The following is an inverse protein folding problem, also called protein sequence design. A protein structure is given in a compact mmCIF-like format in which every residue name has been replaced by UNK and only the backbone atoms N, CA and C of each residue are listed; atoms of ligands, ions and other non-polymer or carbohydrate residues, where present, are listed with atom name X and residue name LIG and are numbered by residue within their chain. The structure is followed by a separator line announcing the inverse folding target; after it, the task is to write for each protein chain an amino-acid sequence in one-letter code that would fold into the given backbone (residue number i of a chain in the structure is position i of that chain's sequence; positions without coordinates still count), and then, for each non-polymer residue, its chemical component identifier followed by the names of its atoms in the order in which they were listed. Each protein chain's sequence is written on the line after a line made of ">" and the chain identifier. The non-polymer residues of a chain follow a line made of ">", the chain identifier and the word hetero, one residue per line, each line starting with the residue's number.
data_IF_984645894675
#
_entry.id   IF_984645894675
#
_cell.length_a   1.000
_cell.length_b   1.000
_cell.length_c   1.000
_cell.angle_alpha   90.00
_cell.angle_beta   90.00
_cell.angle_gamma   90.00
#
_symmetry.space_group_name_H-M   'P 1'
#
loop_
_entity.id
_entity.type
_entity.pdbx_description
1 polymer ?
#
# COMPACT_ATOMS: atom_id res chain seq x y z
N UNK A 1 7.09 13.45 -1.74
CA UNK A 1 6.31 12.25 -1.31
C UNK A 1 5.64 12.05 0.06
N UNK A 2 4.33 11.85 0.01
CA UNK A 2 3.77 12.25 1.34
C UNK A 2 4.16 11.11 2.34
N UNK A 3 4.47 10.07 2.58
CA UNK A 3 4.73 9.06 2.71
C UNK A 3 6.17 8.67 3.46
N UNK A 4 6.72 9.12 2.85
CA UNK A 4 8.28 9.32 3.13
C UNK A 4 9.28 7.61 2.38
N UNK A 5 8.74 6.75 1.90
CA UNK A 5 8.69 5.66 1.42
C UNK A 5 9.42 5.90 0.09
N UNK A 6 10.71 5.27 0.08
CA UNK A 6 11.46 5.29 -1.32
C UNK A 6 11.07 4.48 -2.38
N UNK A 7 9.98 4.48 -2.56
CA UNK A 7 9.06 3.13 -3.71
C UNK A 7 8.88 4.21 -4.77
N UNK A 8 8.51 3.94 -5.88
CA UNK A 8 8.15 4.66 -7.20
C UNK A 8 6.58 4.38 -7.24
N UNK A 9 6.03 3.14 -7.04
CA UNK A 9 4.81 2.34 -6.90
C UNK A 9 4.50 2.30 -5.71
N UNK A 10 3.81 2.66 -5.35
CA UNK A 10 2.88 2.39 -3.78
C UNK A 10 1.66 1.62 -3.88
N UNK A 11 0.89 1.40 -5.61
CA UNK A 11 -0.27 1.03 -5.60
C UNK A 11 -0.42 -0.12 -6.15
N UNK A 12 0.85 -0.96 -6.80
CA UNK A 12 0.74 -2.01 -7.57
C UNK A 12 0.17 -3.28 -7.00
N UNK A 13 -0.85 -4.15 -7.34
CA UNK A 13 -1.16 -5.18 -6.39
C UNK A 13 -0.98 -6.59 -6.52
N UNK A 14 0.86 -6.67 -7.80
CA UNK A 14 1.74 -7.53 -7.85
C UNK A 14 2.99 -7.36 -7.03
N UNK A 15 3.23 -8.48 -5.64
CA UNK A 15 3.64 -8.44 -4.78
C UNK A 15 4.18 -9.85 -4.26
N UNK A 16 5.53 -9.43 -3.81
CA UNK A 16 5.67 -11.10 -2.86
C UNK A 16 6.46 -10.14 -1.27
N UNK A 17 5.62 -11.03 -0.51
CA UNK A 17 5.98 -10.72 0.75
C UNK A 17 6.80 -12.18 1.88
N UNK A 18 7.65 -11.97 1.84
CA UNK A 18 8.37 -13.06 3.02
C UNK A 18 6.88 -13.31 4.45
N UNK A 19 7.05 -14.55 4.62
CA UNK A 19 6.14 -14.65 5.46
C UNK A 19 6.27 -13.42 6.80
N UNK A 20 7.27 -13.88 7.22
CA UNK A 20 8.29 -12.76 8.61
C UNK A 20 7.57 -11.50 8.29
N UNK A 21 7.60 -11.01 7.59
CA UNK A 21 6.84 -9.96 7.00
C UNK A 21 5.63 -9.44 7.18
N UNK A 22 4.86 -9.99 6.95
CA UNK A 22 3.13 -10.45 7.20
C UNK A 22 3.03 -10.88 8.89
N UNK A 23 3.79 -11.50 9.45
CA UNK A 23 3.47 -11.28 10.61
C UNK A 23 4.03 -10.69 11.63
N UNK A 24 4.71 -9.99 11.17
CA UNK A 24 5.09 -8.52 11.65
C UNK A 24 4.08 -7.61 11.46
N UNK A 25 3.52 -7.40 10.89
CA UNK A 25 1.80 -6.85 10.34
C UNK A 25 0.30 -7.15 10.87
N UNK A 26 -0.06 -6.61 11.97
CA UNK A 26 -1.13 -6.75 12.85
C UNK A 26 -2.65 -6.60 11.19
N UNK A 27 -2.67 -7.56 10.71
CA UNK A 27 -3.55 -7.49 9.77
C UNK A 27 -4.62 -7.30 10.00
N UNK A 28 -5.46 -7.79 11.06
CA UNK A 28 -6.95 -7.58 11.72
C UNK A 28 -7.15 -5.94 11.82
N UNK A 29 -5.94 -4.97 11.84
CA UNK A 29 -6.07 -3.52 12.10
C UNK A 29 -6.21 -3.03 10.95
N UNK A 30 -6.13 -3.80 9.63
CA UNK A 30 -6.03 -2.97 8.33
C UNK A 30 -7.65 -2.91 8.15
N UNK A 31 -7.71 -1.62 8.06
CA UNK A 31 -9.34 -1.06 7.58
C UNK A 31 -9.64 -0.19 5.97
N UNK A 32 -8.39 -0.38 5.46
CA UNK A 32 -7.95 -0.07 3.92
C UNK A 32 -8.69 -1.15 2.80
N UNK A 33 -9.67 -0.55 2.05
CA UNK A 33 -10.40 -1.43 1.05
C UNK A 33 -9.41 -1.01 -0.50
N UNK A 34 -9.82 -2.05 -1.00
CA UNK A 34 -9.09 -1.45 -2.49
C UNK A 34 -8.02 -1.35 -2.37
N UNK A 35 -7.16 -0.38 -3.27
CA UNK A 35 -6.13 0.43 -3.62
C UNK A 35 -5.15 0.95 -2.45
N UNK A 36 -5.63 1.27 -1.30
CA UNK A 36 -5.48 1.93 -0.04
C UNK A 36 -4.72 0.81 0.70
N UNK A 37 -4.75 -0.49 0.82
CA UNK A 37 -4.22 -1.34 1.45
C UNK A 37 -3.23 -1.63 1.05
N UNK A 38 -2.95 -1.71 -0.74
CA UNK A 38 -1.09 -1.69 -1.08
C UNK A 38 -0.36 -0.73 -0.70
N UNK A 39 -1.14 0.16 -0.27
CA UNK A 39 -0.14 1.42 0.48
C UNK A 39 0.11 1.46 1.79
N UNK A 40 -1.14 0.65 2.75
CA UNK A 40 -0.93 0.97 4.21
C UNK A 40 0.16 -0.42 4.04
N UNK A 41 -0.31 -1.48 3.48
CA UNK A 41 0.68 -2.70 4.03
C UNK A 41 2.13 -2.41 3.37
N UNK A 42 2.84 -1.65 2.50
CA UNK A 42 4.09 -1.02 2.28
C UNK A 42 4.35 0.13 2.98
N UNK A 43 3.52 0.57 3.57
CA UNK A 43 4.13 1.90 4.30
C UNK A 43 4.32 1.12 5.83
N UNK A 44 3.39 0.07 6.41
CA UNK A 44 3.44 -0.34 7.66
C UNK A 44 4.79 -1.39 7.44
N UNK A 45 5.08 -2.28 6.38
CA UNK A 45 6.23 -2.76 6.01
C UNK A 45 7.88 -2.37 6.37
N UNK A 46 7.59 -1.01 6.00
CA UNK A 46 8.89 0.08 5.80
C UNK A 46 9.00 0.59 6.83
N UNK A 47 7.49 0.93 7.92
CA UNK A 47 7.56 1.36 9.44
C UNK A 47 8.63 0.67 10.25
N UNK A 48 8.16 -1.07 10.33
CA UNK A 48 8.94 -1.79 10.98
C UNK A 48 10.20 -2.30 10.39
N UNK A 49 10.85 -1.35 9.52
CA UNK A 49 12.80 -1.23 8.82
C UNK A 49 12.44 -2.61 7.98
N UNK A 50 11.16 -3.20 7.65
CA UNK A 50 11.75 -4.02 6.21
C UNK A 50 12.32 -3.49 5.23
N UNK A 51 13.03 -3.91 4.06
CA UNK A 51 13.69 -3.50 2.93
C UNK A 51 12.40 -3.91 1.88
N UNK A 52 12.27 -2.99 0.93
CA UNK A 52 11.14 -3.14 -0.06
C UNK A 52 12.33 -3.10 -1.30
N UNK A 53 12.36 -3.75 -2.12
CA UNK A 53 12.60 -3.67 -3.49
C UNK A 53 11.22 -3.79 -4.56
N UNK A 54 11.61 -2.65 -5.68
CA UNK A 54 10.93 -2.83 -6.90
C UNK A 54 11.32 -3.30 -8.10
N UNK A 55 10.71 -4.36 -8.72
CA UNK A 55 10.82 -5.28 -9.91
C UNK A 55 10.33 -5.00 -10.75
N UNK A 56 11.05 -4.63 -11.98
CA UNK A 56 10.04 -4.01 -13.37
C UNK A 56 9.01 -4.97 -13.61
N UNK A 57 8.35 -4.77 -13.93
CA UNK A 57 7.52 -5.58 -14.93
C UNK A 57 6.74 -5.34 -16.48
N UNK A 58 6.38 -5.55 -16.84
CA UNK A 58 5.85 -5.42 -18.21
C UNK A 58 3.91 -5.30 -17.90
N UNK A 59 3.33 -4.19 -18.18
CA UNK A 59 2.25 -4.59 -17.49
C UNK A 59 1.21 -4.78 -19.15
N UNK A 60 1.27 -5.77 -19.02
CA UNK A 60 -0.38 -5.80 -20.30
C UNK A 60 -1.15 -5.38 -20.01
N UNK A 61 -2.20 -4.69 -20.84
CA UNK A 61 -3.75 -4.31 -20.45
C UNK A 61 -4.24 -5.25 -20.90
N UNK A 62 -5.40 -5.25 -20.13
CA UNK A 62 -6.63 -6.05 -20.20
C UNK A 62 -7.36 -6.25 -20.66
N UNK A 63 -7.56 -7.12 -21.97
CA UNK A 63 -8.13 -7.40 -22.90
C UNK A 63 -9.46 -7.24 -22.96
N UNK A 64 -10.28 -8.01 -21.69
CA UNK A 64 -11.57 -8.74 -21.11
C UNK A 64 -12.30 -8.19 -19.99
N UNK A 65 -13.21 -7.31 -19.79
CA UNK A 65 -13.94 -7.16 -18.65
C UNK A 65 -14.14 -5.49 -18.58
N UNK A 66 -14.87 -5.82 -16.89
CA UNK A 66 -15.15 -3.78 -16.97
C UNK A 66 -13.95 -3.58 -16.05
N UNK A 67 -13.56 -2.35 -16.18
CA UNK A 67 -12.48 -1.80 -14.56
C UNK A 67 -13.66 -1.78 -13.34
N UNK A 68 -12.60 -2.44 -12.44
CA UNK A 68 -12.73 -1.86 -10.84
C UNK A 68 -12.85 -0.50 -10.04
N UNK A 69 -11.84 0.36 -11.65
CA UNK A 69 -11.12 1.23 -10.71
C UNK A 69 -12.97 2.44 -10.41
N UNK A 70 -12.76 2.93 -9.57
CA UNK A 70 -13.91 3.89 -9.53
C UNK A 70 -13.52 4.95 -8.42
N UNK A 71 -14.29 6.32 -8.64
CA UNK A 71 -14.15 7.37 -7.71
C UNK A 71 -13.56 7.40 -6.39
N UNK A 72 -14.60 6.72 -6.20
CA UNK A 72 -14.31 6.59 -4.45
C UNK A 72 -13.42 5.71 -3.72
N UNK A 73 -12.76 4.74 -4.95
CA UNK A 73 -11.39 4.13 -4.11
C UNK A 73 -10.39 5.06 -4.44
N UNK A 74 -10.22 5.84 -5.31
CA UNK A 74 -9.45 6.98 -5.91
C UNK A 74 -9.30 8.49 -4.10
N UNK A 75 -10.63 8.28 -3.98
CA UNK A 75 -10.61 9.44 -2.59
C UNK A 75 -10.05 8.77 -1.66
N UNK A 76 -10.50 7.20 -1.65
CA UNK A 76 -9.94 6.53 -0.15
C UNK A 76 -8.51 6.17 -0.11
N UNK A 77 -7.67 6.64 -1.14
CA UNK A 77 -6.06 5.97 -1.17
C UNK A 77 -5.78 7.50 -1.29
N UNK A 78 -6.29 8.57 -1.49
CA UNK A 78 -6.11 9.84 -1.13
C UNK A 78 -5.84 9.97 0.55
N UNK A 79 -6.95 9.91 1.13
CA UNK A 79 -7.24 10.52 2.71
C UNK A 79 -6.35 9.13 3.63
N UNK A 80 -5.87 8.12 2.79
CA UNK A 80 -5.42 7.01 3.54
C UNK A 80 -4.17 7.86 3.55
N UNK A 81 -3.27 7.75 2.71
CA UNK A 81 -1.86 8.52 2.56
C UNK A 81 -1.62 9.58 3.66
N UNK A 82 -2.69 10.71 3.74
CA UNK A 82 -2.37 11.41 5.22
C UNK A 82 -2.70 10.83 6.10
N UNK A 83 -3.78 10.33 6.19
CA UNK A 83 -4.36 9.14 7.69
C UNK A 83 -2.82 8.42 8.37
N UNK A 84 -2.27 8.00 7.30
CA UNK A 84 -0.99 6.90 7.74
C UNK A 84 -0.12 7.45 8.10
N UNK A 85 0.20 9.20 7.33
CA UNK A 85 1.47 10.18 7.70
C UNK A 85 1.49 10.49 9.24
N UNK A 86 0.38 10.80 9.52
CA UNK A 86 -0.49 11.75 11.37
C UNK A 86 -0.39 10.59 11.89
N UNK A 87 -0.91 9.82 11.98
CA UNK A 87 -0.14 8.44 12.39
C UNK A 87 0.56 8.03 12.43
N UNK A 88 1.66 8.09 11.91
CA UNK A 88 3.14 7.45 12.29
C UNK A 88 3.87 8.73 12.97
N UNK A 89 3.39 9.88 12.72
CA UNK A 89 3.84 11.43 13.58
C UNK A 89 3.25 11.26 15.20
N UNK A 90 2.02 10.92 15.45
CA UNK A 90 1.51 10.40 16.45
C UNK A 90 1.99 9.65 17.38
N UNK A 91 2.53 8.54 16.91
CA UNK A 91 3.01 6.95 17.53
C UNK A 91 2.14 5.91 17.64
N UNK A 92 1.04 6.38 16.98
CA UNK A 92 -0.09 5.14 16.71
C UNK A 92 -0.55 4.21 15.85
N UNK A 93 0.89 3.89 15.05
CA UNK A 93 1.18 3.13 14.15
C UNK A 93 0.66 1.83 14.20
#
# INVERSE_FOLDING_TARGET
>A
VITGMKICDGTGGFKCFRRKVLESIDLDKIKSNGYAFQIEMNFKAWKNGWKIKEIPIIFIDRVEGASKMSKKIVQEAVWMVWKLRLRSILGKL
#
